data_IF_097984453588
#
_entry.id   IF_097984453588
#
_cell.length_a   1.000
_cell.length_b   1.000
_cell.length_c   1.000
_cell.angle_alpha   90.00
_cell.angle_beta   90.00
_cell.angle_gamma   90.00
#
_symmetry.space_group_name_H-M   'P 1'
#
loop_
_entity.id
_entity.type
_entity.pdbx_description
1 polymer ?
#
# COMPACT_ATOMS: atom_id res chain seq x y z
N UNK A 1 78.78 8.69 25.59
CA UNK A 1 78.68 8.72 23.99
C UNK A 1 77.22 7.26 24.27
N UNK A 2 76.11 7.65 24.53
CA UNK A 2 75.36 6.43 24.58
C UNK A 2 74.18 6.43 23.11
N UNK A 3 74.02 5.19 23.21
CA UNK A 3 73.86 3.99 22.54
C UNK A 3 72.20 4.22 22.45
N UNK A 4 70.90 4.71 21.47
CA UNK A 4 69.72 4.70 21.94
C UNK A 4 69.41 3.16 20.18
N UNK A 5 69.19 2.31 21.63
CA UNK A 5 68.09 1.56 21.14
C UNK A 5 67.02 1.46 20.93
N UNK A 6 66.12 1.86 19.82
CA UNK A 6 64.87 1.89 20.23
C UNK A 6 64.25 0.36 19.41
N UNK A 7 63.72 0.24 20.28
CA UNK A 7 62.52 -1.22 20.56
C UNK A 7 61.38 -0.69 19.23
N UNK A 8 61.53 -1.47 18.06
CA UNK A 8 60.57 -1.58 17.28
C UNK A 8 59.38 -2.77 17.58
N UNK A 9 58.24 -1.91 18.54
CA UNK A 9 57.10 -3.32 18.49
C UNK A 9 56.36 -3.37 17.44
N UNK A 10 56.52 -4.14 16.03
CA UNK A 10 55.72 -4.75 15.41
C UNK A 10 54.31 -5.73 15.81
N UNK A 11 53.48 -4.78 16.25
CA UNK A 11 51.64 -4.93 16.53
C UNK A 11 51.17 -5.17 14.78
N UNK A 12 51.62 -6.53 14.60
CA UNK A 12 50.82 -7.44 13.66
C UNK A 12 49.22 -7.44 14.48
N UNK A 13 48.24 -6.34 13.56
CA UNK A 13 46.55 -5.81 13.59
C UNK A 13 46.54 -7.22 12.39
N UNK A 14 46.23 -8.38 13.02
CA UNK A 14 45.66 -8.97 12.45
C UNK A 14 43.92 -8.39 12.13
N UNK A 15 43.79 -8.12 10.35
CA UNK A 15 42.30 -7.47 10.52
C UNK A 15 41.86 -8.99 10.82
N UNK A 16 40.83 -9.19 11.44
CA UNK A 16 40.12 -10.18 11.19
C UNK A 16 38.64 -9.77 10.38
N UNK A 17 38.84 -10.18 9.24
CA UNK A 17 37.64 -10.14 7.96
C UNK A 17 36.87 -11.11 8.57
N UNK A 18 35.70 -10.54 9.35
CA UNK A 18 34.89 -10.88 9.75
C UNK A 18 33.65 -10.24 8.60
N UNK A 19 34.12 -10.87 7.17
CA UNK A 19 32.68 -11.02 6.29
C UNK A 19 31.77 -12.32 6.53
N UNK A 20 31.21 -11.35 7.66
CA UNK A 20 29.88 -11.93 7.77
C UNK A 20 29.35 -11.72 6.34
N UNK A 21 29.54 -12.85 5.08
CA UNK A 21 28.55 -13.02 4.63
C UNK A 21 26.93 -13.23 5.04
N UNK A 22 26.47 -12.09 4.94
CA UNK A 22 24.94 -11.59 4.74
C UNK A 22 24.45 -12.74 3.98
N UNK A 23 24.44 -14.51 3.94
CA UNK A 23 23.39 -15.06 3.52
C UNK A 23 22.08 -14.05 3.87
N UNK A 24 22.24 -13.56 2.63
CA UNK A 24 20.41 -12.88 2.76
C UNK A 24 19.85 -14.32 3.14
N UNK A 25 19.08 -14.16 4.17
CA UNK A 25 17.66 -15.17 4.20
C UNK A 25 17.01 -15.18 3.33
N UNK A 26 16.84 -15.83 2.48
CA UNK A 26 15.89 -16.00 1.11
C UNK A 26 14.76 -16.65 2.20
N UNK A 27 14.37 -14.73 2.75
CA UNK A 27 12.81 -15.43 3.34
C UNK A 27 11.95 -15.92 1.86
N UNK A 28 11.39 -17.16 2.54
CA UNK A 28 10.16 -18.06 2.25
C UNK A 28 9.36 -16.57 1.75
N UNK A 29 9.40 -16.39 0.38
CA UNK A 29 8.14 -15.45 0.03
C UNK A 29 7.18 -15.49 1.02
N UNK A 30 7.00 -14.55 1.52
CA UNK A 30 5.27 -14.67 2.79
C UNK A 30 4.21 -14.64 1.80
N UNK A 31 3.84 -16.17 1.77
CA UNK A 31 2.30 -16.53 1.30
C UNK A 31 1.58 -15.18 1.07
N UNK A 32 1.30 -15.04 0.55
CA UNK A 32 0.30 -13.68 0.84
C UNK A 32 -0.82 -14.36 1.08
N UNK A 33 -1.52 -13.99 2.13
CA UNK A 33 -3.05 -14.44 2.78
C UNK A 33 -3.88 -14.08 1.45
N UNK A 34 -4.79 -14.77 1.01
CA UNK A 34 -5.65 -14.82 -0.20
C UNK A 34 -6.21 -13.94 -0.58
N UNK A 35 -6.76 -12.39 0.90
CA UNK A 35 -7.38 -11.52 0.61
C UNK A 35 -6.40 -10.29 0.51
N UNK A 36 -5.39 -10.49 0.82
CA UNK A 36 -4.30 -9.53 0.41
C UNK A 36 -4.06 -9.97 -1.07
N UNK A 37 -3.75 -11.05 -1.69
CA UNK A 37 -3.71 -11.21 -2.99
C UNK A 37 -4.48 -10.83 -3.58
N UNK A 38 -5.83 -11.18 -3.30
CA UNK A 38 -7.21 -10.53 -4.28
C UNK A 38 -7.04 -9.40 -3.95
N UNK A 39 -7.09 -8.45 -3.03
CA UNK A 39 -7.22 -6.75 -2.87
C UNK A 39 -6.04 -6.27 -3.92
N UNK A 40 -4.75 -7.21 -4.15
CA UNK A 40 -3.82 -6.01 -5.30
C UNK A 40 -4.35 -6.97 -6.02
N UNK A 41 -4.81 -8.10 -6.55
CA UNK A 41 -5.04 -8.54 -7.73
C UNK A 41 -6.02 -8.09 -8.32
N UNK A 42 -7.02 -7.40 -7.55
CA UNK A 42 -8.15 -6.40 -7.89
C UNK A 42 -7.33 -4.86 -8.46
N UNK A 43 -6.86 -4.20 -7.48
CA UNK A 43 -6.07 -3.00 -7.40
C UNK A 43 -4.98 -3.00 -9.02
N UNK A 44 -4.48 -4.07 -9.22
CA UNK A 44 -3.63 -3.76 -9.95
C UNK A 44 -4.21 -4.17 -11.74
N UNK A 45 -5.74 -4.81 -11.86
CA UNK A 45 -6.71 -4.61 -13.23
C UNK A 45 -7.05 -3.20 -13.05
N UNK A 46 -6.98 -2.28 -12.18
CA UNK A 46 -7.75 -1.07 -12.69
C UNK A 46 -7.21 -0.11 -13.86
N UNK A 47 -6.93 0.77 -14.60
CA UNK A 47 -6.70 1.63 -15.52
C UNK A 47 -6.17 2.88 -14.67
N UNK A 48 -4.75 3.06 -14.97
CA UNK A 48 -4.11 4.06 -14.23
C UNK A 48 -4.39 5.26 -15.12
N UNK A 49 -5.03 5.53 -15.72
CA UNK A 49 -5.31 6.77 -16.92
C UNK A 49 -6.36 7.58 -15.65
N UNK A 50 -7.42 6.90 -15.16
CA UNK A 50 -8.34 7.78 -14.44
C UNK A 50 -7.58 8.78 -13.40
N UNK A 51 -6.26 8.32 -13.32
CA UNK A 51 -5.71 9.23 -12.35
C UNK A 51 -5.12 10.05 -13.12
N UNK A 52 -4.21 10.74 -14.21
CA UNK A 52 -3.94 11.05 -14.83
C UNK A 52 -5.00 12.43 -15.52
N UNK A 53 -6.59 12.17 -15.49
CA UNK A 53 -7.42 12.56 -15.56
C UNK A 53 -8.68 12.36 -14.69
N UNK A 54 -8.92 12.41 -13.30
CA UNK A 54 -9.86 12.22 -12.49
C UNK A 54 -11.50 13.09 -12.96
N UNK A 55 -11.31 13.73 -13.11
CA UNK A 55 -12.55 15.02 -13.66
C UNK A 55 -13.60 13.38 -15.19
N UNK A 56 -12.74 13.22 -15.74
CA UNK A 56 -13.76 12.46 -16.77
C UNK A 56 -14.23 11.14 -16.63
N UNK A 57 -14.03 10.38 -15.28
CA UNK A 57 -13.80 9.26 -14.90
C UNK A 57 -14.61 9.43 -13.35
N UNK A 58 -15.25 9.97 -12.28
CA UNK A 58 -15.84 10.33 -11.18
C UNK A 58 -17.21 10.12 -11.45
N UNK A 59 -18.40 10.29 -12.95
CA UNK A 59 -19.42 10.13 -12.94
C UNK A 59 -20.29 9.08 -13.50
N UNK A 60 -19.36 8.19 -13.48
CA UNK A 60 -20.31 6.85 -14.24
C UNK A 60 -20.46 5.48 -13.24
N UNK A 61 -21.27 5.02 -13.31
CA UNK A 61 -21.83 3.88 -12.87
C UNK A 61 -20.93 2.96 -13.26
N UNK A 62 -20.17 2.98 -14.44
CA UNK A 62 -19.88 2.09 -15.19
C UNK A 62 -18.34 2.09 -14.54
N UNK A 63 -17.59 3.01 -13.73
CA UNK A 63 -16.45 2.99 -12.87
C UNK A 63 -16.25 2.63 -11.92
N UNK A 64 -17.67 2.33 -10.95
CA UNK A 64 -18.00 1.31 -10.19
C UNK A 64 -17.44 -0.29 -10.54
N UNK A 65 -18.28 -0.79 -11.85
CA UNK A 65 -18.33 -1.69 -12.37
C UNK A 65 -16.74 -2.03 -12.67
N UNK A 66 -16.03 -1.39 -13.42
CA UNK A 66 -14.38 -1.33 -13.53
C UNK A 66 -13.81 -1.61 -12.51
N UNK A 67 -13.98 -0.96 -11.18
CA UNK A 67 -13.43 -0.86 -9.93
C UNK A 67 -13.55 -2.35 -8.91
N UNK A 68 -14.36 -2.82 -8.80
CA UNK A 68 -15.06 -3.77 -8.21
C UNK A 68 -15.11 -5.22 -9.00
N UNK A 69 -14.98 -5.52 -10.79
CA UNK A 69 -15.03 -6.19 -11.24
C UNK A 69 -16.51 -6.87 -11.59
N UNK A 70 -16.81 -7.92 -12.55
CA UNK A 70 -18.20 -8.18 -13.05
C UNK A 70 -18.50 -9.02 -12.02
N UNK A 71 -17.97 -9.00 -11.02
CA UNK A 71 -19.00 -9.97 -9.98
C UNK A 71 -19.46 -9.13 -8.91
N UNK A 72 -19.21 -7.47 -8.52
CA UNK A 72 -19.53 -7.00 -7.63
C UNK A 72 -21.12 -6.62 -7.96
N UNK A 73 -22.12 -6.84 -7.43
CA UNK A 73 -23.49 -6.16 -7.27
C UNK A 73 -23.42 -4.88 -7.46
N UNK A 74 -24.04 -4.40 -8.35
CA UNK A 74 -24.54 -3.22 -8.54
C UNK A 74 -24.63 -2.05 -7.89
N UNK A 75 -25.43 -2.49 -6.82
CA UNK A 75 -26.04 -2.18 -5.28
C UNK A 75 -25.27 -2.61 -4.58
N UNK A 76 -24.51 -1.23 -4.44
CA UNK A 76 -23.12 -1.53 -2.74
C UNK A 76 -24.39 -1.37 -1.62
N UNK A 77 -24.53 -3.12 -0.84
CA UNK A 77 -25.15 -3.51 0.21
C UNK A 77 -24.79 -2.55 1.19
N UNK A 78 -25.76 -1.76 1.92
CA UNK A 78 -26.03 -1.03 3.04
C UNK A 78 -25.36 -1.78 4.24
N UNK A 79 -24.50 -1.11 4.91
CA UNK A 79 -23.62 -1.77 6.13
C UNK A 79 -25.43 -2.60 7.14
N UNK A 80 -24.85 -4.33 7.43
CA UNK A 80 -26.69 -4.61 7.93
C UNK A 80 -26.15 -4.36 9.39
N UNK A 81 -26.77 -4.19 10.20
CA UNK A 81 -26.93 -3.92 11.84
C UNK A 81 -26.63 -5.36 12.19
N UNK A 82 -26.65 -6.43 11.82
CA UNK A 82 -26.38 -7.90 12.13
C UNK A 82 -26.27 -9.02 10.81
N UNK A 83 -25.56 -9.44 11.20
CA UNK A 83 -24.63 -10.59 9.99
C UNK A 83 -24.81 -12.08 10.21
N UNK A 84 -25.70 -12.96 9.32
CA UNK A 84 -25.50 -14.17 10.03
C UNK A 84 -24.82 -15.02 9.45
N UNK A 85 -23.26 -14.55 8.85
CA UNK A 85 -22.37 -15.34 8.92
C UNK A 85 -20.95 -14.74 8.79
N UNK A 86 -19.92 -14.99 9.51
CA UNK A 86 -18.63 -14.38 8.48
C UNK A 86 -18.93 -13.69 7.15
N UNK A 87 -19.56 -14.76 5.99
CA UNK A 87 -18.80 -14.37 4.88
C UNK A 87 -19.92 -13.71 4.53
N UNK A 88 -20.97 -13.44 5.18
CA UNK A 88 -21.83 -12.31 4.59
C UNK A 88 -21.51 -10.81 5.24
N UNK A 89 -20.76 -11.10 6.14
CA UNK A 89 -19.81 -9.75 6.49
C UNK A 89 -18.97 -9.59 5.72
N UNK A 90 -18.09 -10.29 5.40
CA UNK A 90 -16.86 -9.83 4.22
C UNK A 90 -17.46 -9.51 2.57
N UNK A 91 -18.84 -10.60 2.41
CA UNK A 91 -19.02 -10.16 1.24
C UNK A 91 -20.26 -8.33 1.11
N UNK A 92 -20.12 -8.19 2.29
CA UNK A 92 -21.05 -6.57 2.62
C UNK A 92 -19.36 -5.55 2.50
N UNK A 93 -18.15 -5.99 3.53
CA UNK A 93 -17.45 -5.17 3.90
C UNK A 93 -15.92 -4.84 2.86
N UNK A 94 -16.18 -5.84 1.75
CA UNK A 94 -15.06 -6.04 1.51
C UNK A 94 -14.98 -5.22 0.14
N UNK A 95 -16.27 -4.88 -0.73
CA UNK A 95 -16.77 -3.89 -1.71
C UNK A 95 -16.72 -2.61 -1.17
N UNK A 96 -16.97 -2.08 0.18
CA UNK A 96 -17.10 -1.15 0.89
C UNK A 96 -15.96 -0.44 0.82
N UNK A 97 -14.92 -1.27 1.53
CA UNK A 97 -13.54 -0.92 1.39
C UNK A 97 -12.96 -0.53 0.21
N UNK A 98 -13.39 -1.23 -0.46
CA UNK A 98 -12.45 -1.17 -2.24
C UNK A 98 -12.49 -0.07 -2.60
N UNK A 99 -14.14 0.21 -2.39
CA UNK A 99 -14.69 1.68 -2.67
C UNK A 99 -14.17 2.89 -1.79
N UNK A 100 -13.68 2.54 -1.22
CA UNK A 100 -13.30 3.52 0.19
C UNK A 100 -11.92 3.78 -0.26
N UNK A 101 -11.56 2.75 -0.45
CA UNK A 101 -9.62 3.20 -0.95
C UNK A 101 -9.89 3.39 -2.34
N UNK A 102 -10.11 3.40 -3.09
CA UNK A 102 -10.18 4.40 -4.84
C UNK A 102 -10.81 5.10 -4.68
N UNK A 103 -11.84 6.03 -3.76
CA UNK A 103 -11.60 7.73 -3.32
C UNK A 103 -10.85 8.04 -2.43
N UNK A 104 -10.29 7.36 -2.23
CA UNK A 104 -9.26 7.72 -0.90
C UNK A 104 -8.01 8.20 -1.71
N UNK A 105 -7.49 7.26 -3.10
CA UNK A 105 -6.76 6.98 -4.27
C UNK A 105 -7.10 8.58 -4.80
N UNK A 106 -8.04 8.96 -5.60
CA UNK A 106 -8.44 9.80 -6.28
C UNK A 106 -8.60 11.03 -5.35
N UNK A 107 -9.09 11.05 -3.73
CA UNK A 107 -8.66 12.74 -3.03
C UNK A 107 -7.00 13.14 -3.14
N UNK A 108 -6.20 12.24 -3.48
CA UNK A 108 -4.88 12.19 -2.86
C UNK A 108 -4.03 12.55 -4.31
N UNK A 109 -5.08 12.67 -5.27
CA UNK A 109 -4.77 12.70 -6.75
C UNK A 109 -4.91 14.42 -7.17
N UNK A 110 -5.92 14.93 -6.05
CA UNK A 110 -6.95 16.13 -6.89
C UNK A 110 -6.06 16.99 -6.06
N UNK A 111 -5.13 16.72 -4.74
CA UNK A 111 -4.65 17.69 -3.92
C UNK A 111 -3.48 17.72 -3.96
N UNK A 112 -2.92 17.37 -4.92
CA UNK A 112 -1.39 17.36 -5.61
C UNK A 112 -1.26 18.59 -6.50
N UNK A 113 -2.32 18.77 -7.46
CA UNK A 113 -2.52 20.21 -8.43
C UNK A 113 -3.05 21.38 -7.86
N UNK A 114 -3.22 21.63 -6.56
CA UNK A 114 -3.16 22.95 -5.97
C UNK A 114 -1.51 23.51 -6.00
N UNK A 115 -1.28 24.64 -6.70
CA UNK A 115 0.04 25.64 -6.88
C UNK A 115 0.41 26.16 -5.50
N UNK A 116 -0.65 26.92 -4.82
CA UNK A 116 -0.88 27.09 -3.68
C UNK A 116 0.13 27.23 -2.45
N UNK A 117 0.58 25.77 -2.03
CA UNK A 117 0.56 25.10 -0.82
C UNK A 117 1.73 24.37 -1.26
N UNK A 118 2.59 24.74 -1.87
CA UNK A 118 4.07 24.12 -2.00
C UNK A 118 4.90 23.66 -0.52
N UNK A 119 4.33 23.69 0.56
CA UNK A 119 5.11 23.02 1.91
C UNK A 119 4.60 21.71 2.13
N UNK A 120 3.51 21.41 1.68
CA UNK A 120 2.65 19.75 2.19
C UNK A 120 2.83 19.36 0.62
N UNK A 121 3.84 19.24 -1.00
CA UNK A 121 3.98 18.74 -1.61
C UNK A 121 4.57 17.95 -1.47
N UNK A 122 4.20 16.49 -1.15
CA UNK A 122 4.60 14.67 -1.26
C UNK A 122 4.38 14.67 -2.58
N UNK A 123 5.59 15.17 -3.15
CA UNK A 123 6.10 15.63 -4.51
C UNK A 123 6.32 14.15 -4.78
N UNK A 124 5.73 13.67 -5.83
CA UNK A 124 5.52 12.44 -6.15
C UNK A 124 6.86 11.32 -6.44
N UNK A 125 7.51 10.76 -5.62
CA UNK A 125 8.34 9.89 -5.17
C UNK A 125 8.56 9.20 -6.46
N UNK A 126 9.93 9.38 -7.43
CA UNK A 126 10.24 8.55 -9.05
C UNK A 126 11.37 8.27 -8.72
N UNK A 127 11.50 7.23 -8.88
CA UNK A 127 13.02 6.33 -8.97
C UNK A 127 12.91 5.76 -10.64
N UNK A 128 14.09 5.35 -10.54
CA UNK A 128 14.74 4.17 -11.86
C UNK A 128 15.40 3.16 -11.29
N UNK A 129 14.83 1.86 -11.67
CA UNK A 129 15.22 0.74 -11.45
C UNK A 129 15.16 -0.16 -12.92
N UNK A 130 16.93 -0.85 -12.64
CA UNK A 130 16.99 -1.81 -13.95
C UNK A 130 16.78 -3.39 -13.20
N UNK A 131 15.55 -4.27 -13.78
CA UNK A 131 15.26 -5.21 -13.48
C UNK A 131 16.18 -6.76 -13.46
N UNK A 132 16.28 -6.96 -12.26
CA UNK A 132 17.00 -8.23 -12.17
C UNK A 132 16.39 -9.76 -12.48
N UNK A 133 15.41 -9.90 -11.60
CA UNK A 133 14.37 -11.16 -11.83
C UNK A 133 13.02 -10.80 -12.08
N UNK A 134 12.43 -11.74 -12.40
CA UNK A 134 10.68 -11.68 -12.76
C UNK A 134 10.67 -13.47 -11.98
N UNK A 135 9.44 -13.15 -11.33
CA UNK A 135 8.82 -14.51 -10.83
C UNK A 135 7.77 -13.98 -11.06
N UNK A 136 6.83 -15.36 -11.11
CA UNK A 136 5.12 -15.24 -10.92
C UNK A 136 5.03 -16.13 -9.95
N UNK A 137 4.04 -15.20 -8.89
CA UNK A 137 3.14 -15.80 -7.52
C UNK A 137 1.75 -15.95 -8.33
N UNK A 138 0.98 -17.14 -7.57
CA UNK A 138 -0.05 -17.36 -7.42
C UNK A 138 -0.70 -17.38 -5.86
N UNK A 139 -2.23 -16.68 -6.01
CA UNK A 139 -2.56 -16.60 -4.32
C UNK A 139 -3.17 -18.28 -3.69
N UNK A 140 -3.23 -18.68 -5.09
CA UNK A 140 -3.38 -20.33 -4.71
C UNK A 140 -3.12 -21.12 -5.71
N UNK A 141 -2.80 -22.28 -5.61
CA UNK A 141 -2.36 -23.83 -6.25
C UNK A 141 -3.57 -23.91 -7.85
N UNK A 142 -4.73 -23.81 -7.70
CA UNK A 142 -6.06 -23.63 -8.60
C UNK A 142 -6.39 -22.11 -9.28
N UNK A 143 -5.32 -21.20 -8.76
CA UNK A 143 -6.08 -20.20 -9.35
C UNK A 143 -5.54 -19.15 -10.46
N UNK A 144 -6.18 -19.10 -11.60
CA UNK A 144 -5.53 -18.38 -13.04
C UNK A 144 -5.30 -17.19 -13.06
N UNK A 145 -5.48 -16.60 -11.96
CA UNK A 145 -5.00 -15.23 -11.31
C UNK A 145 -3.37 -15.34 -10.75
N UNK A 146 -2.48 -14.62 -10.77
CA UNK A 146 -1.54 -14.37 -11.28
C UNK A 146 -0.64 -12.75 -11.12
N UNK A 147 0.24 -12.77 -10.20
CA UNK A 147 0.84 -11.44 -10.04
C UNK A 147 2.20 -11.50 -10.38
N UNK A 148 3.16 -10.40 -10.72
CA UNK A 148 4.67 -10.59 -11.06
C UNK A 148 5.27 -10.18 -9.80
N UNK A 149 6.43 -11.05 -8.93
CA UNK A 149 7.47 -10.48 -8.41
C UNK A 149 8.18 -10.07 -9.48
N UNK A 150 8.66 -8.10 -9.16
CA UNK A 150 9.81 -8.13 -10.08
C UNK A 150 11.00 -7.83 -8.98
N UNK A 151 12.29 -8.22 -9.11
CA UNK A 151 13.36 -7.80 -8.35
C UNK A 151 14.01 -6.40 -9.14
N UNK A 152 14.20 -5.43 -8.62
CA UNK A 152 15.35 -4.66 -9.20
C UNK A 152 16.11 -3.81 -8.45
N UNK A 153 17.34 -3.16 -9.30
CA UNK A 153 18.23 -2.46 -8.72
C UNK A 153 18.33 -1.43 -9.19
N UNK A 154 18.19 -0.31 -7.88
CA UNK A 154 17.16 0.97 -8.06
C UNK A 154 18.53 2.09 -8.05
N UNK A 155 18.82 2.95 -9.16
CA UNK A 155 19.52 4.09 -9.54
C UNK A 155 19.50 5.42 -8.78
N UNK A 156 20.00 5.67 -8.04
CA UNK A 156 19.60 7.04 -6.99
C UNK A 156 20.49 8.35 -7.56
N UNK A 157 20.07 9.51 -7.75
CA UNK A 157 21.09 10.32 -8.05
C UNK A 157 21.59 10.74 -6.69
N UNK A 158 22.84 10.02 -6.63
CA UNK A 158 23.76 10.49 -5.21
C UNK A 158 24.24 12.06 -5.24
N UNK A 159 24.25 12.90 -6.69
CA UNK A 159 24.71 14.26 -6.16
C UNK A 159 23.32 14.93 -5.54
N UNK A 160 22.72 14.28 -5.63
CA UNK A 160 21.32 15.33 -4.92
C UNK A 160 21.22 14.56 -3.22
N UNK A 161 21.78 13.44 -2.95
CA UNK A 161 21.70 12.70 -1.43
C UNK A 161 22.93 13.02 -0.71
N UNK A 162 22.56 13.81 0.35
CA UNK A 162 23.75 14.73 1.43
C UNK A 162 23.90 13.67 2.63
N UNK A 163 22.97 12.60 2.99
CA UNK A 163 23.17 11.95 3.79
C UNK A 163 22.90 10.95 3.65
N UNK A 164 24.31 9.52 3.62
CA UNK A 164 23.77 8.18 3.73
C UNK A 164 23.66 7.15 4.83
N UNK A 165 22.97 7.77 6.20
CA UNK A 165 22.38 7.45 7.11
C UNK A 165 20.80 7.45 7.02
N UNK A 166 19.93 8.14 6.07
CA UNK A 166 18.84 8.61 5.72
C UNK A 166 18.55 8.00 4.00
N UNK A 167 17.13 7.51 4.32
CA UNK A 167 16.97 6.77 2.71
C UNK A 167 16.53 8.50 1.64
N UNK A 168 17.05 7.69 0.39
CA UNK A 168 17.49 9.41 -0.67
C UNK A 168 15.67 10.18 -0.45
N UNK A 169 16.10 11.31 -0.87
CA UNK A 169 14.53 11.99 -0.99
C UNK A 169 13.62 10.71 -1.91
N UNK A 170 12.69 11.25 -1.66
CA UNK A 170 11.64 10.73 -3.21
C UNK A 170 11.86 9.03 -3.42
N UNK A 171 12.36 8.25 -2.55
CA UNK A 171 12.40 6.62 -2.42
C UNK A 171 11.02 6.21 -2.12
N UNK A 172 10.53 5.26 -2.76
CA UNK A 172 9.61 4.58 -2.36
C UNK A 172 9.65 4.03 -1.33
N UNK A 173 9.02 3.66 -0.31
CA UNK A 173 9.09 2.71 1.39
C UNK A 173 8.20 1.50 0.89
N UNK A 174 8.65 0.33 1.36
CA UNK A 174 7.80 -1.06 1.52
C UNK A 174 6.16 -0.29 2.38
N UNK A 175 5.44 -0.97 1.63
CA UNK A 175 3.82 -0.64 1.80
C UNK A 175 3.39 0.47 0.98
N UNK A 176 4.52 1.13 -0.37
CA UNK A 176 3.37 2.21 -1.17
C UNK A 176 3.59 0.97 -2.19
N UNK A 177 2.03 2.18 -2.40
CA UNK A 177 1.31 1.62 -4.27
C UNK A 177 2.36 2.34 -4.94
N UNK A 178 2.77 1.57 -6.31
CA UNK A 178 3.59 2.67 -7.33
C UNK A 178 2.52 2.62 -8.64
N UNK A 179 3.25 3.44 -9.50
CA UNK A 179 2.98 3.50 -10.72
C UNK A 179 3.92 3.01 -11.33
N UNK A 180 3.95 1.89 -12.04
CA UNK A 180 5.10 1.19 -12.57
C UNK A 180 5.43 1.54 -14.28
N UNK A 181 5.75 2.33 -14.61
CA UNK A 181 6.13 2.95 -15.97
C UNK A 181 6.92 2.27 -16.72
N UNK A 182 6.66 1.75 -17.65
CA UNK A 182 7.27 0.68 -19.03
C UNK A 182 6.98 1.68 -20.35
N UNK A 183 8.05 0.61 -21.51
CA UNK A 183 7.45 1.83 -22.75
C UNK A 183 7.68 3.10 -22.99
N UNK A 184 8.08 3.88 -21.69
CA UNK A 184 8.10 5.28 -21.69
C UNK A 184 7.00 5.96 -21.31
N UNK A 185 5.08 4.73 -21.79
CA UNK A 185 3.89 5.88 -21.78
C UNK A 185 3.05 4.38 -21.02
N UNK A 186 3.34 3.40 -20.93
CA UNK A 186 2.36 2.28 -20.32
C UNK A 186 2.66 2.01 -18.71
N UNK A 187 1.69 2.41 -18.06
CA UNK A 187 1.31 2.69 -16.64
C UNK A 187 0.56 1.36 -15.66
N UNK A 188 1.20 0.74 -14.59
CA UNK A 188 0.38 -0.35 -14.11
C UNK A 188 0.48 0.24 -12.62
N UNK A 189 0.01 -0.41 -11.88
CA UNK A 189 -0.26 -0.13 -10.65
C UNK A 189 1.14 -1.20 -10.28
N UNK A 190 1.66 -1.25 -9.33
CA UNK A 190 2.37 -2.28 -8.42
C UNK A 190 2.67 -1.93 -6.99
N UNK A 191 3.32 -2.52 -6.11
CA UNK A 191 3.18 -3.07 -4.45
C UNK A 191 4.78 -2.94 -3.96
N UNK A 192 5.67 -1.87 -3.23
CA UNK A 192 6.86 -2.42 -2.94
C UNK A 192 6.83 -3.28 -1.15
N UNK A 193 7.14 -4.20 -1.90
CA UNK A 193 7.30 -5.71 -1.22
C UNK A 193 8.21 -5.23 -0.28
N UNK A 194 9.22 -4.59 -0.47
CA UNK A 194 10.56 -4.57 0.13
C UNK A 194 11.62 -3.88 -0.79
N UNK A 195 11.86 -3.00 0.07
CA UNK A 195 12.82 -2.17 -0.02
C UNK A 195 14.51 -2.29 0.74
N UNK A 196 15.23 -1.94 0.48
CA UNK A 196 16.75 -1.87 0.51
C UNK A 196 17.62 -0.95 0.30
N UNK A 197 17.03 0.50 0.78
CA UNK A 197 17.67 1.56 0.05
C UNK A 197 19.41 1.31 0.17
N UNK A 198 19.93 0.88 1.03
CA UNK A 198 21.61 0.57 1.04
C UNK A 198 22.09 0.00 0.01
N UNK A 199 21.18 -1.26 -0.25
CA UNK A 199 21.94 -2.20 -0.93
C UNK A 199 21.22 -1.84 -2.31
N UNK A 200 20.02 -0.81 -2.57
CA UNK A 200 19.76 -0.24 -3.60
C UNK A 200 18.46 -1.69 -4.41
N UNK A 201 18.05 -2.65 -3.32
CA UNK A 201 17.53 -3.60 -4.18
C UNK A 201 15.92 -3.35 -3.44
N UNK A 202 14.86 -3.39 -4.24
CA UNK A 202 13.82 -3.51 -4.22
C UNK A 202 12.92 -4.58 -4.99
N UNK A 203 11.97 -5.07 -4.42
CA UNK A 203 10.69 -6.31 -4.86
C UNK A 203 9.56 -5.39 -4.70
N UNK A 204 9.26 -5.45 -6.45
CA UNK A 204 7.79 -5.19 -6.31
C UNK A 204 7.14 -6.00 -6.81
N UNK A 205 5.80 -6.19 -6.59
CA UNK A 205 4.64 -6.92 -6.58
C UNK A 205 3.68 -5.97 -7.70
N UNK A 206 3.46 -6.85 -8.90
CA UNK A 206 2.08 -5.87 -10.01
C UNK A 206 1.95 -7.15 -10.48
N UNK A 207 0.90 -6.19 -11.37
CA UNK A 207 -0.44 -7.60 -12.45
C UNK A 207 0.56 -8.16 -13.73
N UNK A 208 0.27 -9.17 -14.39
CA UNK A 208 0.93 -9.34 -15.56
C UNK A 208 0.58 -8.28 -15.99
N UNK A 209 2.56 -8.27 -16.61
CA UNK A 209 2.89 -7.41 -17.94
C UNK A 209 3.64 -8.65 -18.77
N UNK A 210 3.17 -8.00 -20.28
CA UNK A 210 4.37 -8.58 -21.24
C UNK A 210 5.56 -9.11 -20.88
N UNK A 211 6.13 -9.50 -20.48
CA UNK A 211 7.58 -9.45 -20.26
C UNK A 211 8.15 -9.66 -21.57
N UNK A 212 8.34 -9.93 -23.01
CA UNK A 212 8.49 -9.89 -24.26
C UNK A 212 9.22 -8.08 -24.28
N UNK A 213 7.52 -7.05 -23.86
CA UNK A 213 7.85 -5.79 -23.60
C UNK A 213 8.58 -5.03 -22.72
N UNK A 214 8.87 -6.09 -21.60
CA UNK A 214 9.57 -5.23 -20.81
C UNK A 214 11.01 -4.44 -20.65
N UNK A 215 11.41 -3.29 -20.91
CA UNK A 215 12.03 -2.26 -20.97
C UNK A 215 13.33 -2.93 -19.54
N UNK A 216 14.48 -3.24 -19.63
CA UNK A 216 15.41 -3.24 -19.09
C UNK A 216 15.50 -1.92 -17.47
N UNK A 217 14.66 -1.07 -17.54
CA UNK A 217 14.43 -0.27 -17.09
C UNK A 217 13.34 0.12 -16.53
N UNK A 218 12.78 0.14 -15.44
CA UNK A 218 11.35 0.48 -15.23
C UNK A 218 11.62 2.08 -14.35
N UNK A 219 10.55 2.85 -14.36
CA UNK A 219 10.26 3.66 -13.72
C UNK A 219 9.27 3.88 -12.87
N UNK A 220 9.83 3.83 -11.34
CA UNK A 220 8.58 4.08 -10.10
C UNK A 220 8.00 4.95 -10.12
N UNK A 221 6.92 5.83 -9.45
CA UNK A 221 5.93 7.05 -9.21
C UNK A 221 5.32 6.47 -8.29
N UNK A 222 5.40 6.87 -7.02
CA UNK A 222 4.67 6.70 -5.82
C UNK A 222 3.30 7.10 -5.74
N UNK A 223 2.40 6.71 -5.47
CA UNK A 223 0.58 7.37 -5.99
C UNK A 223 0.54 7.76 -4.38
N UNK A 224 0.68 6.28 -3.30
CA UNK A 224 0.29 6.39 -1.95
C UNK A 224 1.13 5.59 -0.96
N UNK A 225 1.09 5.76 0.48
CA UNK A 225 1.28 4.48 1.22
C UNK A 225 -0.16 4.17 1.43
N UNK A 226 -0.09 2.85 1.21
CA UNK A 226 -1.59 1.64 1.75
C UNK A 226 -1.27 0.92 2.60
N UNK A 227 -0.42 1.34 3.71
CA UNK A 227 -0.13 0.39 4.85
C UNK A 227 -1.42 0.61 5.76
N UNK A 228 -1.67 1.54 5.28
CA UNK A 228 -3.28 1.91 6.67
C UNK A 228 -4.33 0.39 5.94
N UNK A 229 -4.38 1.23 4.48
CA UNK A 229 -5.44 0.27 4.22
C UNK A 229 -5.24 -1.65 4.85
N UNK A 230 -4.27 -1.82 4.10
CA UNK A 230 -3.41 -2.98 4.43
C UNK A 230 -3.92 -3.57 6.24
N UNK A 231 -4.05 -2.79 6.96
CA UNK A 231 -4.03 -3.10 8.30
C UNK A 231 -5.80 -2.93 8.49
N UNK A 232 -6.83 -2.21 8.10
CA UNK A 232 -8.09 -2.85 7.84
C UNK A 232 -8.36 -4.11 7.16
N UNK A 233 -7.83 -4.30 6.10
CA UNK A 233 -7.96 -5.53 5.47
C UNK A 233 -7.86 -6.75 6.09
N UNK A 234 -6.48 -6.41 6.90
CA UNK A 234 -5.96 -7.41 8.08
C UNK A 234 -6.73 -7.78 9.08
N UNK A 235 -7.18 -6.54 9.59
CA UNK A 235 -8.32 -6.58 10.62
C UNK A 235 -9.63 -6.92 10.34
N UNK A 236 -9.96 -7.13 8.56
CA UNK A 236 -11.39 -7.48 8.59
C UNK A 236 -11.36 -9.29 8.86
N UNK A 237 -9.88 -9.51 7.59
CA UNK A 237 -9.80 -11.18 8.10
C UNK A 237 -9.68 -11.59 9.33
N UNK A 238 -8.86 -11.33 10.36
CA UNK A 238 -8.75 -11.59 11.68
C UNK A 238 -10.06 -11.00 12.63
N UNK A 239 -11.04 -10.52 11.93
CA UNK A 239 -12.13 -10.43 12.72
C UNK A 239 -12.87 -11.52 13.55
N UNK A 240 -12.71 -13.16 13.07
CA UNK A 240 -13.49 -13.96 13.93
C UNK A 240 -12.54 -14.65 15.18
N UNK A 241 -10.86 -13.94 14.92
CA UNK A 241 -10.59 -14.50 16.14
C UNK A 241 -10.87 -13.40 17.17
N UNK A 242 -11.36 -12.23 17.05
CA UNK A 242 -11.43 -11.03 17.91
C UNK A 242 -12.19 -11.39 18.60
N UNK A 243 -11.86 -11.07 20.29
CA UNK A 243 -12.38 -11.23 21.47
C UNK A 243 -14.59 -10.27 21.26
N UNK A 244 -14.17 -9.31 20.41
CA UNK A 244 -15.16 -8.47 19.82
C UNK A 244 -16.28 -9.22 18.76
N UNK A 245 -15.89 -10.38 18.50
CA UNK A 245 -16.54 -10.92 17.05
C UNK A 245 -18.29 -10.91 17.29
N UNK A 246 -18.62 -11.36 18.12
CA UNK A 246 -19.94 -11.50 18.49
C UNK A 246 -20.48 -9.94 18.33
N UNK A 247 -19.74 -9.38 19.51
CA UNK A 247 -20.68 -7.71 19.28
C UNK A 247 -20.39 -7.37 17.55
N UNK A 248 -19.46 -7.71 17.19
CA UNK A 248 -19.53 -7.20 15.94
C UNK A 248 -20.79 -7.71 14.95
N UNK A 249 -20.71 -8.73 14.83
CA UNK A 249 -21.88 -9.59 14.13
C UNK A 249 -23.18 -9.30 14.44
N UNK A 250 -23.34 -9.23 15.83
CA UNK A 250 -25.10 -9.18 16.62
C UNK A 250 -24.85 -8.33 17.64
N UNK A 251 -24.43 -6.93 16.92
CA UNK A 251 -24.54 -5.64 18.28
C UNK A 251 -25.95 -5.61 18.93
N UNK A 252 -25.93 -5.62 19.90
CA UNK A 252 -27.10 -5.38 21.14
C UNK A 252 -27.45 -4.15 20.88
N UNK A 253 -29.10 -4.48 20.80
CA UNK A 253 -30.16 -3.16 20.30
C UNK A 253 -30.19 -2.33 21.22
N UNK A 254 -29.70 -2.64 22.44
CA UNK A 254 -29.59 -1.65 23.87
C UNK A 254 -28.53 -0.88 23.59
N UNK A 255 -27.59 -1.32 22.82
CA UNK A 255 -26.11 -0.36 22.98
C UNK A 255 -26.34 1.39 22.14
N UNK A 256 -27.52 0.67 20.65
CA UNK A 256 -27.98 1.87 20.02
C UNK A 256 -29.33 2.80 20.80
N UNK A 257 -29.99 2.51 21.83
CA UNK A 257 -31.07 2.54 22.49
C UNK A 257 -30.10 3.90 23.33
N UNK A 258 -29.07 3.93 23.99
CA UNK A 258 -28.00 5.21 24.64
C UNK A 258 -28.42 7.04 23.90
N UNK A 259 -28.32 6.46 22.76
CA UNK A 259 -27.88 7.86 21.88
C UNK A 259 -29.77 8.27 21.88
N UNK A 260 -30.95 7.97 21.37
CA UNK A 260 -32.13 8.56 21.29
C UNK A 260 -32.26 9.34 22.39
N UNK A 261 -32.15 8.78 23.70
CA UNK A 261 -31.94 9.61 24.57
C UNK A 261 -31.35 10.95 25.05
N UNK A 262 -29.94 10.85 24.45
CA UNK A 262 -28.87 12.07 23.85
C UNK A 262 -29.28 13.48 23.13
N UNK A 263 -29.80 12.47 22.18
CA UNK A 263 -30.66 13.35 20.93
C UNK A 263 -31.85 13.63 21.36
N UNK A 264 -32.98 13.59 21.76
CA UNK A 264 -33.54 13.98 22.70
C UNK A 264 -33.53 15.11 23.63
N UNK A 265 -32.81 14.92 24.26
CA UNK A 265 -31.94 15.83 25.38
C UNK A 265 -31.19 16.94 24.26
N UNK A 266 -31.04 16.74 23.95
CA UNK A 266 -29.67 17.57 23.29
C UNK A 266 -30.94 18.88 22.24
N UNK A 267 -32.37 18.18 22.07
CA UNK A 267 -33.08 18.66 20.73
C UNK A 267 -33.80 19.57 22.09
N UNK A 268 -34.05 19.05 23.13
CA UNK A 268 -34.78 19.92 24.19
C UNK A 268 -34.34 21.31 24.64
N UNK A 269 -32.86 20.86 24.97
CA UNK A 269 -31.99 21.66 25.28
C UNK A 269 -32.28 23.33 24.71
N UNK A 270 -31.61 22.89 22.86
CA UNK A 270 -31.90 23.72 22.27
C UNK A 270 -33.36 24.71 21.90
N UNK A 271 -33.77 23.78 22.23
CA UNK A 271 -35.57 24.35 22.51
C UNK A 271 -35.82 25.74 23.64
N UNK A 272 -35.30 25.35 24.42
CA UNK A 272 -35.27 25.76 25.55
C UNK A 272 -34.36 27.38 25.23
N UNK A 273 -33.50 27.20 24.88
CA UNK A 273 -32.34 28.43 24.60
C UNK A 273 -33.02 29.07 23.36
N UNK A 274 -33.59 28.68 22.59
CA UNK A 274 -34.29 29.30 21.16
C UNK A 274 -35.62 30.28 21.98
N UNK A 275 -36.20 29.96 23.30
CA UNK A 275 -37.55 30.47 23.91
C UNK A 275 -36.58 31.89 24.68
N UNK A 276 -35.74 31.99 25.10
CA UNK A 276 -34.70 32.66 26.22
C UNK A 276 -34.35 33.59 25.18
N UNK A 277 -34.05 33.88 23.67
CA UNK A 277 -33.86 35.10 23.41
C UNK A 277 -34.53 35.77 22.49
#
# INVERSE_FOLDING_TARGET
>A
MQNYHQKMNSRRRTSRDTSASYRMMIFPCRTMDLWTFEFFYTIFQWETDWFDNPKNHLTSEKSLREILGDNCPLDLNSTLLCYNSTKDYYETMKPLMMHEFFHGLLKDTDDEDDPGDSKNSNRAKSIIGSIESIQETSGDCSSTKKLLVIRMKISYDYDKWRDPTKPPPDTPQRGDLVHVIYNGRRKVFGYIDDMDWKHQDCTLTTRQINTNHLNRNLKLKTVKSIQQDLRKLRALQELPESSLFNAIMKPNELDYTIRKAGIESISRLKLKQKKLN
#
